data_IF_871581700322
#
_entry.id   IF_871581700322
#
_cell.length_a   1.000
_cell.length_b   1.000
_cell.length_c   1.000
_cell.angle_alpha   90.00
_cell.angle_beta   90.00
_cell.angle_gamma   90.00
#
_symmetry.space_group_name_H-M   'P 1'
#
loop_
_entity.id
_entity.type
_entity.pdbx_description
1 polymer ?
#
# COMPACT_ATOMS: atom_id res chain seq x y z
N UNK A 1 -16.22 -6.25 -8.23
CA UNK A 1 -16.70 -6.13 -7.24
C UNK A 1 -15.82 -6.55 -6.06
N UNK A 2 -16.46 -5.89 -4.79
CA UNK A 2 -15.49 -5.88 -3.23
C UNK A 2 -14.63 -6.95 -3.61
N UNK A 3 -15.73 -8.69 -3.24
CA UNK A 3 -15.47 -9.95 -3.30
C UNK A 3 -13.90 -10.43 -4.65
N UNK A 4 -14.19 -9.63 -5.46
CA UNK A 4 -12.79 -10.05 -6.86
C UNK A 4 -11.46 -9.74 -5.95
N UNK A 5 -11.57 -8.26 -5.50
CA UNK A 5 -10.29 -7.76 -4.94
C UNK A 5 -9.95 -8.53 -3.92
N UNK A 6 -10.42 -9.44 -2.76
CA UNK A 6 -9.75 -10.62 -2.14
C UNK A 6 -9.26 -11.40 -2.86
N UNK A 7 -9.48 -12.03 -4.23
CA UNK A 7 -8.54 -12.80 -5.16
C UNK A 7 -7.49 -11.96 -6.09
N UNK A 8 -7.58 -10.74 -6.51
CA UNK A 8 -6.80 -9.71 -7.07
C UNK A 8 -5.84 -9.65 -6.03
N UNK A 9 -5.81 -9.24 -5.31
CA UNK A 9 -4.78 -8.68 -4.24
C UNK A 9 -4.19 -9.44 -3.25
N UNK A 10 -5.03 -10.81 -3.40
CA UNK A 10 -4.22 -12.00 -2.24
C UNK A 10 -5.10 -11.32 -0.87
N UNK A 11 -6.04 -10.45 -0.81
CA UNK A 11 -6.13 -10.12 0.35
C UNK A 11 -6.80 -11.24 0.93
N UNK A 12 -6.10 -11.48 2.24
CA UNK A 12 -6.65 -12.49 3.61
C UNK A 12 -7.83 -11.90 4.57
N UNK A 13 -8.19 -13.16 5.32
CA UNK A 13 -9.17 -11.67 6.28
C UNK A 13 -7.64 -11.28 7.33
N UNK A 14 -8.84 -9.94 7.78
CA UNK A 14 -7.64 -8.96 8.90
C UNK A 14 -7.05 -8.59 8.51
N UNK A 15 -6.89 -8.30 6.89
CA UNK A 15 -5.81 -7.54 6.42
C UNK A 15 -5.92 -6.22 6.77
N UNK A 16 -4.49 -5.64 7.15
CA UNK A 16 -3.77 -4.45 7.66
C UNK A 16 -3.58 -3.36 6.57
N UNK A 17 -4.52 -2.57 6.02
CA UNK A 17 -4.62 -1.78 4.60
C UNK A 17 -4.00 -0.30 4.56
N UNK A 18 -2.53 0.37 4.40
CA UNK A 18 -2.18 1.67 4.38
C UNK A 18 -3.41 2.32 3.07
N UNK A 19 -3.69 3.47 3.24
CA UNK A 19 -4.56 4.40 2.57
C UNK A 19 -3.31 5.83 2.27
N UNK A 20 -2.64 5.37 1.11
CA UNK A 20 -1.96 5.80 0.33
C UNK A 20 -2.51 6.88 -1.05
N UNK A 21 -3.90 6.15 -1.02
CA UNK A 21 -4.41 7.36 -2.40
C UNK A 21 -5.94 7.79 -1.77
N UNK A 22 -6.73 8.69 -2.37
CA UNK A 22 -8.17 9.11 -1.90
C UNK A 22 -8.56 8.18 -1.50
N UNK A 23 -9.38 7.47 -0.77
CA UNK A 23 -10.76 6.68 -0.50
C UNK A 23 -11.58 7.02 -1.58
N UNK A 24 -11.78 8.21 -1.61
CA UNK A 24 -13.47 8.39 -2.80
C UNK A 24 -12.42 8.09 -4.19
N UNK A 25 -11.90 7.91 -4.64
CA UNK A 25 -11.11 7.18 -5.92
C UNK A 25 -11.28 5.73 -5.95
N UNK A 26 -10.98 5.13 -4.72
CA UNK A 26 -10.51 3.65 -4.29
C UNK A 26 -12.02 3.03 -3.96
N UNK A 27 -12.98 3.64 -3.55
CA UNK A 27 -14.71 3.93 -3.01
C UNK A 27 -15.24 3.01 -4.75
N UNK A 28 -14.90 3.53 -6.13
CA UNK A 28 -15.08 3.36 -7.17
C UNK A 28 -14.65 2.05 -7.40
N UNK A 29 -13.35 1.83 -7.03
CA UNK A 29 -12.52 0.06 -7.17
C UNK A 29 -13.19 -0.93 -5.13
N UNK A 30 -13.72 -0.27 -4.78
CA UNK A 30 -14.48 -1.46 -3.78
C UNK A 30 -13.61 -1.80 -2.85
N UNK A 31 -12.68 -0.96 -2.85
CA UNK A 31 -11.17 -1.55 -1.61
C UNK A 31 -11.55 -1.57 -0.13
N UNK A 32 -12.74 -0.17 0.07
CA UNK A 32 -13.16 0.24 1.34
C UNK A 32 -13.62 -1.22 1.84
N UNK A 33 -15.14 -1.47 0.81
CA UNK A 33 -15.69 -2.66 0.99
C UNK A 33 -15.17 -3.81 1.25
N UNK A 34 -14.06 -3.98 0.18
CA UNK A 34 -13.50 -5.15 0.42
C UNK A 34 -12.95 -5.27 1.99
N UNK A 35 -12.24 -4.67 2.64
CA UNK A 35 -11.89 -4.38 4.24
C UNK A 35 -12.82 -4.86 5.23
N UNK A 36 -14.09 -3.86 4.85
CA UNK A 36 -14.96 -4.41 5.65
C UNK A 36 -15.66 -6.21 5.46
N UNK A 37 -15.60 -6.75 4.33
CA UNK A 37 -15.89 -8.31 4.37
C UNK A 37 -14.81 -8.74 4.67
N UNK A 38 -13.38 -8.36 4.35
CA UNK A 38 -12.77 -9.34 4.91
C UNK A 38 -12.36 -9.16 6.68
N UNK A 39 -13.08 -8.14 7.61
CA UNK A 39 -12.76 -7.73 8.64
C UNK A 39 -11.28 -7.31 8.79
N UNK A 40 -11.14 -6.47 7.85
CA UNK A 40 -9.47 -5.78 7.44
C UNK A 40 -9.64 -4.68 9.15
N UNK A 41 -8.28 -3.99 8.63
CA UNK A 41 -8.07 -2.80 9.07
C UNK A 41 -7.80 -1.53 8.23
N UNK A 42 -8.27 -0.64 8.26
CA UNK A 42 -8.08 0.79 7.69
C UNK A 42 -6.63 1.29 8.94
N UNK A 43 -5.04 1.82 7.80
CA UNK A 43 -4.50 2.66 8.01
C UNK A 43 -4.84 4.06 7.69
N UNK A 44 -4.74 4.51 8.39
CA UNK A 44 -4.80 6.27 7.31
C UNK A 44 -4.25 7.39 7.39
N UNK A 45 -3.17 7.85 6.58
CA UNK A 45 -2.39 8.48 7.11
C UNK A 45 -2.88 9.99 6.75
N UNK A 46 -2.56 11.31 7.26
CA UNK A 46 -2.84 12.60 7.02
C UNK A 46 -1.89 13.45 5.73
N UNK A 47 -1.13 12.74 5.86
CA UNK A 47 -0.13 13.10 4.03
C UNK A 47 0.79 11.77 3.98
N UNK A 48 0.52 11.67 2.41
CA UNK A 48 1.96 10.72 1.76
C UNK A 48 3.10 11.12 1.57
N UNK A 49 3.80 10.72 2.53
CA UNK A 49 5.28 11.03 2.62
C UNK A 49 6.41 10.08 3.26
N UNK A 50 7.32 10.20 3.12
CA UNK A 50 8.19 8.79 3.25
C UNK A 50 8.09 8.24 4.69
N UNK A 51 8.25 9.02 5.75
CA UNK A 51 8.05 8.97 7.01
C UNK A 51 7.42 8.52 7.73
N UNK A 52 6.22 9.05 7.40
CA UNK A 52 5.19 8.43 7.73
C UNK A 52 4.29 7.06 7.29
N UNK A 53 4.85 6.83 5.87
CA UNK A 53 4.59 5.78 5.79
C UNK A 53 5.49 4.47 6.20
N UNK A 54 7.11 4.72 6.10
CA UNK A 54 7.43 3.86 7.12
C UNK A 54 7.44 3.31 8.40
N UNK A 55 6.74 4.46 9.30
CA UNK A 55 5.91 4.18 10.53
C UNK A 55 4.81 3.84 10.66
N UNK A 56 3.77 4.23 9.62
CA UNK A 56 2.54 3.18 9.62
C UNK A 56 2.89 1.42 9.38
N UNK A 57 3.72 1.28 8.53
CA UNK A 57 4.30 0.05 7.82
C UNK A 57 4.38 -0.58 9.38
N UNK A 58 5.47 -0.53 10.18
CA UNK A 58 6.28 -0.47 10.69
C UNK A 58 5.56 -0.97 12.54
N UNK A 59 4.78 0.32 12.84
CA UNK A 59 4.12 0.13 13.86
C UNK A 59 2.74 -0.71 14.08
N UNK A 60 1.86 -0.95 12.71
CA UNK A 60 0.67 -1.65 12.61
C UNK A 60 1.08 -2.63 12.03
N UNK A 61 1.94 -3.05 11.25
CA UNK A 61 1.86 -4.09 10.49
C UNK A 61 1.29 -4.52 9.47
N UNK A 62 1.31 -3.35 8.61
CA UNK A 62 0.84 -3.19 7.26
C UNK A 62 1.08 -4.32 6.33
N UNK A 63 -0.29 -5.04 5.44
CA UNK A 63 0.09 -5.97 4.68
C UNK A 63 -0.27 -5.56 3.24
N UNK A 64 -0.75 -4.56 3.09
CA UNK A 64 -1.47 -4.23 2.19
C UNK A 64 -1.91 -2.87 1.27
N UNK A 65 -1.12 -2.18 0.58
CA UNK A 65 -1.85 -1.04 -0.34
C UNK A 65 -1.79 -0.64 -1.33
N UNK A 66 -2.65 0.28 -1.95
CA UNK A 66 -2.37 0.51 -3.51
C UNK A 66 -1.88 1.85 -3.35
N UNK A 67 -1.37 2.40 -4.84
CA UNK A 67 -0.50 3.24 -4.52
C UNK A 67 -0.49 3.62 -6.32
N UNK A 68 -0.24 5.31 -6.89
CA UNK A 68 0.38 5.33 -8.18
C UNK A 68 1.71 5.65 -8.23
N UNK A 69 1.82 5.85 -9.26
CA UNK A 69 3.85 5.58 -9.55
C UNK A 69 4.56 6.88 -9.16
N UNK A 70 4.01 7.80 -8.16
CA UNK A 70 4.42 8.60 -7.78
C UNK A 70 4.64 8.21 -6.07
N UNK A 71 3.78 7.62 -5.14
CA UNK A 71 4.00 6.80 -3.94
C UNK A 71 5.06 5.87 -4.29
N UNK A 72 5.58 5.14 -5.24
CA UNK A 72 6.41 4.36 -5.61
C UNK A 72 7.38 4.95 -5.43
N UNK A 73 7.58 6.18 -5.91
CA UNK A 73 8.88 6.91 -6.37
C UNK A 73 9.50 8.11 -4.67
N UNK A 74 7.83 8.18 -4.10
CA UNK A 74 8.01 8.66 -2.74
C UNK A 74 8.76 7.81 -1.60
N UNK A 75 8.64 5.67 -1.80
CA UNK A 75 9.29 4.99 -0.95
C UNK A 75 10.80 4.96 -1.56
N UNK A 76 10.92 4.56 -2.79
CA UNK A 76 12.41 4.46 -3.71
C UNK A 76 12.82 5.17 -2.87
N UNK A 77 12.67 6.49 -3.05
CA UNK A 77 13.33 7.93 -3.30
C UNK A 77 13.48 7.87 -1.37
N UNK A 78 13.21 7.23 -0.81
CA UNK A 78 13.23 7.71 0.99
C UNK A 78 14.49 7.89 1.18
N UNK A 79 14.85 8.85 2.47
CA UNK A 79 16.55 9.07 2.75
C UNK A 79 16.24 7.74 3.73
N UNK A 80 17.12 7.00 3.92
CA UNK A 80 17.77 6.14 5.30
C UNK A 80 16.89 6.81 6.43
N UNK A 81 17.18 7.89 6.75
CA UNK A 81 16.99 8.26 8.48
C UNK A 81 14.91 8.45 8.21
N UNK A 82 14.31 8.03 7.15
CA UNK A 82 13.01 8.01 7.43
C UNK A 82 12.78 6.34 6.89
N UNK A 83 13.63 5.92 6.72
CA UNK A 83 13.39 4.21 6.58
C UNK A 83 13.12 3.56 8.05
N UNK A 84 12.11 2.45 8.30
CA UNK A 84 12.04 1.90 9.32
C UNK A 84 12.16 0.40 8.76
N UNK A 85 12.68 -0.65 9.57
CA UNK A 85 12.58 -2.10 9.22
C UNK A 85 11.31 -2.50 9.45
N UNK A 86 10.91 -3.40 9.03
CA UNK A 86 9.71 -4.10 9.28
C UNK A 86 9.74 -5.63 8.94
N UNK A 87 8.77 -6.74 9.23
CA UNK A 87 9.49 -8.07 8.74
C UNK A 87 8.70 -8.81 8.28
N UNK A 88 7.99 -8.07 8.05
CA UNK A 88 6.49 -8.66 6.93
C UNK A 88 6.59 -8.18 5.32
N UNK A 89 6.23 -9.12 4.52
CA UNK A 89 5.86 -7.91 2.99
C UNK A 89 4.92 -7.17 3.03
N UNK A 90 4.60 -6.50 2.15
CA UNK A 90 3.76 -5.56 2.05
C UNK A 90 3.56 -5.50 0.65
N UNK A 91 1.89 -5.79 0.11
CA UNK A 91 1.69 -6.16 -1.08
C UNK A 91 1.02 -4.36 -1.82
N UNK A 92 2.13 -4.47 -2.64
CA UNK A 92 1.96 -2.96 -3.92
C UNK A 92 1.11 -3.27 -4.21
N UNK A 93 -0.53 -2.49 -4.82
CA UNK A 93 -1.10 -2.66 -5.89
C UNK A 93 -0.51 -1.48 -6.71
N UNK A 94 -0.26 -1.41 -7.52
CA UNK A 94 -0.22 0.09 -8.50
C UNK A 94 -1.19 0.39 -9.12
N UNK A 95 -1.72 1.32 -9.28
CA UNK A 95 -2.81 1.99 -9.29
C UNK A 95 -3.02 2.94 -10.18
N UNK A 96 -3.95 3.72 -11.29
CA UNK A 96 -4.40 4.71 -11.65
C UNK A 96 -3.30 5.15 -13.31
N UNK A 97 -2.19 4.56 -12.89
CA UNK A 97 -1.39 4.98 -14.26
C UNK A 97 -0.48 3.47 -14.46
N UNK A 98 0.61 2.86 -15.63
CA UNK A 98 1.38 1.87 -15.50
C UNK A 98 2.75 2.28 -14.65
N UNK A 99 3.26 1.87 -14.14
CA UNK A 99 4.61 2.15 -13.48
C UNK A 99 5.69 2.04 -14.62
N UNK A 100 6.92 2.99 -14.60
CA UNK A 100 7.62 3.00 -15.55
C UNK A 100 8.34 1.74 -15.16
N UNK A 101 9.34 1.38 -16.17
CA UNK A 101 10.22 0.36 -16.21
C UNK A 101 11.39 0.31 -14.45
N UNK A 102 11.93 1.26 -14.78
CA UNK A 102 13.23 2.05 -13.59
C UNK A 102 12.61 1.80 -12.43
N UNK A 103 10.96 2.59 -12.18
CA UNK A 103 10.45 2.20 -10.68
C UNK A 103 9.69 0.86 -10.35
N UNK A 104 9.61 0.06 -11.30
CA UNK A 104 9.62 -1.43 -10.87
C UNK A 104 10.65 -1.94 -10.21
N UNK A 105 11.46 -1.87 -10.95
CA UNK A 105 13.44 -2.55 -10.39
C UNK A 105 13.80 -2.25 -8.82
N UNK A 106 13.40 -1.11 -8.44
CA UNK A 106 13.70 -0.57 -7.51
C UNK A 106 12.97 -0.65 -6.27
N UNK A 107 11.29 -1.15 -6.64
CA UNK A 107 10.94 -1.68 -5.86
C UNK A 107 10.99 -3.17 -5.24
N UNK A 108 11.40 -4.16 -6.00
CA UNK A 108 11.62 -5.28 -5.93
C UNK A 108 12.91 -5.09 -5.30
N UNK A 109 13.75 -4.13 -5.17
CA UNK A 109 15.05 -3.75 -4.70
C UNK A 109 15.03 -3.70 -2.86
N UNK A 110 13.57 -2.75 -2.92
CA UNK A 110 13.20 -2.34 -1.87
C UNK A 110 12.58 -3.62 -0.65
N UNK A 111 12.24 -4.04 -1.25
CA UNK A 111 11.31 -5.58 -1.01
C UNK A 111 9.88 -5.61 -0.57
N UNK A 112 9.15 -4.81 -2.15
CA UNK A 112 7.89 -4.56 -2.21
C UNK A 112 7.67 -5.50 -3.28
N UNK A 113 6.63 -6.42 -3.28
CA UNK A 113 6.29 -7.45 -4.51
C UNK A 113 5.01 -7.13 -4.50
#
# INVERSE_FOLDING_TARGET
MAYTNTIHAGMAKHAVYLWTLPMFHCNGWCFPWTLAVQAGTHVCLRWVRPKPIYDAIADHGVTHLCGAPVVMSVLINARDEDKRAFAQTVTFNTAAAPPPEAVLSGMADAGEA
#
